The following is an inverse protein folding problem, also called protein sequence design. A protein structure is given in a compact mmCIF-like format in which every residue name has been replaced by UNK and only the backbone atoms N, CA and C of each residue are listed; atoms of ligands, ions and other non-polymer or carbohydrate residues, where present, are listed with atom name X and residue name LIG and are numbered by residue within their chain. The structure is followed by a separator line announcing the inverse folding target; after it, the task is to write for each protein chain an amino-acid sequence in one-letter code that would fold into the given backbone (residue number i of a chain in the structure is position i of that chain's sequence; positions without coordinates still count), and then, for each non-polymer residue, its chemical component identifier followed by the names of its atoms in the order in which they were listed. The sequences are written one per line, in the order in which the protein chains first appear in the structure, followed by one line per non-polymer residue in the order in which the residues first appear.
data_IF_833429181756
#
_entry.id   IF_833429181756
#
_cell.length_a   1.000
_cell.length_b   1.000
_cell.length_c   1.000
_cell.angle_alpha   90.00
_cell.angle_beta   90.00
_cell.angle_gamma   90.00
#
_symmetry.space_group_name_H-M   'P 1'
#
loop_
_entity.id
_entity.type
_entity.pdbx_description
1 polymer ?
#
# COMPACT_ATOMS: atom_id res chain seq x y z
N UNK A 1 -22.23 2.96 12.30
CA UNK A 1 -21.01 3.64 13.43
C UNK A 1 -21.56 4.94 13.46
N UNK A 2 -22.22 6.10 14.47
CA UNK A 2 -21.67 7.34 14.07
C UNK A 2 -20.88 7.87 14.34
N UNK A 3 -20.16 8.72 13.50
CA UNK A 3 -18.46 9.42 13.89
C UNK A 3 -18.73 10.85 12.63
N UNK A 4 -18.69 12.01 13.15
CA UNK A 4 -18.59 13.45 12.57
C UNK A 4 -17.68 13.15 11.51
N UNK A 5 -16.62 12.67 11.40
CA UNK A 5 -16.10 12.46 10.03
C UNK A 5 -16.59 11.24 9.16
N UNK A 6 -17.30 10.10 9.75
CA UNK A 6 -18.03 9.40 8.47
C UNK A 6 -18.97 10.21 7.47
N UNK A 7 -19.22 11.37 8.28
CA UNK A 7 -20.20 12.02 7.69
C UNK A 7 -19.51 12.95 6.35
N UNK A 8 -18.45 12.83 6.05
CA UNK A 8 -17.52 14.03 4.66
C UNK A 8 -16.51 12.53 4.40
N UNK A 9 -16.21 11.15 5.03
CA UNK A 9 -15.51 10.25 3.84
C UNK A 9 -15.96 9.34 4.50
N UNK A 10 -15.37 8.21 3.62
CA UNK A 10 -15.95 7.02 3.92
C UNK A 10 -14.58 5.71 3.52
N UNK A 11 -14.36 5.17 5.10
CA UNK A 11 -13.11 4.00 4.49
C UNK A 11 -13.70 2.75 4.31
N UNK A 12 -12.87 2.51 3.18
CA UNK A 12 -12.88 1.05 2.46
C UNK A 12 -11.65 0.37 2.80
N UNK A 13 -12.02 -0.94 3.69
CA UNK A 13 -10.59 -1.56 3.69
C UNK A 13 -10.66 -2.94 3.25
N UNK A 14 -9.41 -3.34 2.93
CA UNK A 14 -9.02 -4.31 2.07
C UNK A 14 -8.48 -5.21 2.67
N UNK A 15 -8.80 -6.53 2.40
CA UNK A 15 -7.99 -7.86 2.92
C UNK A 15 -6.79 -7.45 2.62
N UNK A 16 -6.11 -7.85 3.52
CA UNK A 16 -4.32 -7.90 3.42
C UNK A 16 -4.05 -8.79 2.04
N UNK A 17 -2.85 -8.21 1.92
CA UNK A 17 -2.47 -9.40 0.63
C UNK A 17 -1.45 -10.27 1.14
N UNK A 18 -1.74 -11.10 0.70
CA UNK A 18 -1.25 -12.66 0.96
C UNK A 18 -0.02 -12.75 0.38
N UNK A 19 1.35 -13.11 0.40
CA UNK A 19 2.43 -13.89 0.04
C UNK A 19 2.60 -14.90 -0.91
N UNK A 20 2.98 -14.86 -1.74
CA UNK A 20 3.20 -15.96 -2.75
C UNK A 20 1.96 -16.65 -3.13
N UNK A 21 2.11 -17.94 -3.64
CA UNK A 21 0.93 -18.86 -4.43
C UNK A 21 -0.38 -18.73 -3.71
N UNK A 22 -0.70 -18.40 -2.04
CA UNK A 22 -1.60 -18.56 -1.52
C UNK A 22 -2.28 -17.31 -2.36
N UNK A 23 -2.28 -16.17 -2.91
CA UNK A 23 -3.10 -15.51 -3.55
C UNK A 23 -3.73 -15.99 -4.74
N UNK A 24 -3.33 -17.13 -4.92
CA UNK A 24 -3.99 -18.04 -6.27
C UNK A 24 -4.79 -18.63 -6.09
N UNK A 25 -4.18 -19.60 -4.88
CA UNK A 25 -4.69 -20.89 -4.45
C UNK A 25 -6.04 -20.84 -3.62
N UNK A 26 -5.80 -19.44 -2.39
CA UNK A 26 -6.98 -19.71 -1.41
C UNK A 26 -7.87 -18.32 -1.38
N UNK A 27 -7.90 -18.02 -2.36
CA UNK A 27 -8.79 -16.94 -3.26
C UNK A 27 -9.97 -17.22 -4.42
N UNK A 28 -10.97 -17.12 -3.81
CA UNK A 28 -12.41 -17.70 -4.97
C UNK A 28 -12.11 -16.71 -5.93
N UNK A 29 -11.72 -15.50 -5.66
CA UNK A 29 -12.09 -14.30 -6.33
C UNK A 29 -10.70 -13.31 -6.86
N UNK A 30 -10.94 -12.86 -8.35
CA UNK A 30 -10.01 -11.60 -8.34
C UNK A 30 -9.81 -10.81 -7.89
N UNK A 31 -8.66 -10.78 -6.97
CA UNK A 31 -8.01 -9.73 -5.65
C UNK A 31 -7.34 -8.66 -6.89
N UNK A 32 -7.01 -8.63 -7.66
CA UNK A 32 -6.70 -7.57 -8.11
C UNK A 32 -7.35 -6.73 -8.96
N UNK A 33 -8.50 -7.28 -9.86
CA UNK A 33 -9.48 -6.56 -10.01
C UNK A 33 -10.43 -6.23 -9.44
N UNK A 34 -10.55 -6.44 -8.32
CA UNK A 34 -11.28 -5.98 -6.97
C UNK A 34 -10.76 -4.56 -6.41
N UNK A 35 -9.13 -4.74 -6.21
CA UNK A 35 -8.59 -3.56 -6.10
C UNK A 35 -8.55 -2.39 -6.79
N UNK A 36 -8.26 -2.77 -7.87
CA UNK A 36 -8.26 -1.58 -9.69
C UNK A 36 -9.84 -1.23 -9.59
N UNK A 37 -11.15 -1.93 -9.35
CA UNK A 37 -12.37 -1.49 -9.33
C UNK A 37 -12.46 -0.51 -7.95
N UNK A 38 -11.90 -0.71 -6.94
CA UNK A 38 -12.12 0.37 -5.96
C UNK A 38 -11.00 1.45 -5.97
N UNK A 39 -10.14 1.37 -6.69
CA UNK A 39 -9.25 2.45 -7.19
C UNK A 39 -9.39 3.20 -8.16
N UNK A 40 -10.43 2.58 -9.02
CA UNK A 40 -10.83 3.57 -10.25
C UNK A 40 -12.02 4.70 -9.29
N UNK A 41 -12.97 4.17 -8.07
CA UNK A 41 -14.13 4.81 -7.73
C UNK A 41 -13.37 5.58 -6.11
N UNK A 42 -12.05 5.37 -5.52
CA UNK A 42 -12.15 6.32 -4.67
C UNK A 42 -11.16 7.57 -4.70
N UNK A 43 -11.19 8.70 -3.74
CA UNK A 43 -10.45 9.59 -3.99
C UNK A 43 -9.15 9.57 -3.12
N UNK A 44 -8.64 8.32 -2.64
CA UNK A 44 -7.34 8.12 -1.79
C UNK A 44 -7.32 6.82 -1.78
N UNK A 45 -5.75 5.85 -2.05
CA UNK A 45 -5.18 4.72 -1.76
C UNK A 45 -4.30 5.18 -0.83
N UNK A 46 -4.10 4.70 0.36
CA UNK A 46 -3.31 4.35 1.48
C UNK A 46 -2.86 2.94 0.99
N UNK A 47 -1.54 2.57 0.99
CA UNK A 47 -0.61 1.87 1.15
C UNK A 47 0.25 1.82 2.17
N UNK A 48 -0.63 1.07 3.32
CA UNK A 48 0.35 0.91 4.75
C UNK A 48 1.64 -0.27 4.52
N UNK A 49 2.79 0.43 5.03
CA UNK A 49 3.98 -0.75 5.33
C UNK A 49 4.13 -0.80 6.85
N UNK A 50 4.88 -1.96 7.27
CA UNK A 50 5.20 -1.92 8.85
C UNK A 50 6.45 -2.24 8.62
N UNK A 51 7.25 -1.47 9.63
CA UNK A 51 8.73 -1.57 9.25
C UNK A 51 9.16 -3.29 9.77
N UNK A 52 8.60 -3.27 10.58
CA UNK A 52 9.26 -5.26 10.68
C UNK A 52 9.18 -6.30 9.84
N UNK A 53 7.92 -5.70 8.86
CA UNK A 53 7.92 -6.80 7.29
C UNK A 53 7.86 -5.72 6.44
N UNK A 54 9.01 -5.44 6.03
CA UNK A 54 9.19 -4.45 4.81
C UNK A 54 9.05 -5.37 3.33
N UNK A 55 9.17 -6.78 3.40
CA UNK A 55 9.28 -7.27 2.40
C UNK A 55 8.03 -7.06 1.45
N UNK A 56 7.90 -6.18 0.27
CA UNK A 56 6.90 -6.38 -0.81
C UNK A 56 6.93 -7.56 -1.70
N UNK A 57 6.17 -9.10 -1.59
CA UNK A 57 6.05 -9.87 -2.13
C UNK A 57 5.51 -9.38 -3.01
N UNK A 58 5.71 -10.55 -4.10
CA UNK A 58 5.13 -10.28 -5.40
C UNK A 58 3.77 -10.09 -5.76
N UNK A 59 3.32 -10.54 -4.83
CA UNK A 59 1.46 -10.33 -4.94
C UNK A 59 1.80 -9.06 -4.92
N UNK A 60 2.27 -8.47 -3.94
CA UNK A 60 2.00 -7.16 -3.25
C UNK A 60 2.21 -5.95 -4.94
N UNK A 61 3.65 -6.58 -4.94
CA UNK A 61 4.03 -5.51 -6.55
C UNK A 61 2.81 -5.93 -7.80
N UNK A 62 2.61 -6.72 -7.68
CA UNK A 62 1.31 -7.16 -8.86
C UNK A 62 0.16 -6.25 -8.69
N UNK A 63 -0.49 -6.02 -7.61
CA UNK A 63 -1.56 -4.68 -7.16
C UNK A 63 -0.70 -3.62 -7.49
N UNK A 64 0.48 -3.19 -6.96
CA UNK A 64 0.75 -1.77 -7.15
C UNK A 64 1.03 -1.30 -8.36
N UNK A 65 1.70 -2.37 -9.51
CA UNK A 65 1.96 -2.33 -10.79
C UNK A 65 0.43 -1.88 -11.69
N UNK A 66 -0.80 -2.65 -10.76
CA UNK A 66 -2.05 -2.48 -11.53
C UNK A 66 -2.84 -1.14 -10.92
N UNK A 67 -2.35 -0.28 -9.77
CA UNK A 67 -2.69 0.56 -9.46
C UNK A 67 -2.12 1.66 -9.80
N UNK A 68 -0.60 1.84 -10.97
CA UNK A 68 0.07 2.96 -11.55
C UNK A 68 -0.91 3.73 -12.10
N UNK A 69 -2.20 3.39 -13.06
CA UNK A 69 -3.12 3.89 -13.61
C UNK A 69 -3.43 5.56 -12.69
N UNK A 70 -3.58 5.09 -11.61
CA UNK A 70 -4.12 5.79 -10.25
C UNK A 70 -2.98 6.26 -9.27
N UNK A 71 -1.92 6.55 -9.74
CA UNK A 71 -0.52 6.86 -9.03
C UNK A 71 -0.80 8.17 -8.23
N UNK A 72 -1.63 9.05 -8.23
CA UNK A 72 -2.07 10.64 -7.97
C UNK A 72 -2.76 10.33 -6.65
N UNK A 73 -3.35 9.34 -6.56
CA UNK A 73 -4.27 8.64 -5.55
C UNK A 73 -3.66 8.22 -4.59
N UNK A 74 -2.53 7.81 -4.57
CA UNK A 74 -1.68 6.79 -3.81
C UNK A 74 -1.01 7.50 -2.88
N UNK A 75 -0.88 7.29 -1.50
CA UNK A 75 -0.41 7.41 -0.40
C UNK A 75 -0.10 6.69 0.41
N UNK A 76 1.62 6.32 0.98
CA UNK A 76 2.67 5.52 1.30
C UNK A 76 2.29 6.14 2.56
N UNK A 77 1.81 5.12 3.40
CA UNK A 77 2.28 5.06 5.00
C UNK A 77 3.39 4.05 6.07
N UNK A 78 4.21 4.62 6.30
CA UNK A 78 4.99 3.53 7.09
C UNK A 78 4.58 3.63 8.73
N UNK A 79 3.92 2.81 8.69
CA UNK A 79 2.92 2.43 10.26
C UNK A 79 3.75 1.93 11.14
N UNK A 80 4.17 2.15 12.60
CA UNK A 80 4.35 1.70 13.92
C UNK A 80 6.15 2.17 13.44
N UNK A 81 6.04 2.86 12.94
CA UNK A 81 7.75 3.56 13.29
C UNK A 81 8.27 3.61 14.81
N UNK A 82 7.71 3.73 15.69
CA UNK A 82 7.79 4.23 16.94
C UNK A 82 8.53 2.87 17.67
N UNK A 83 8.46 1.56 16.65
CA UNK A 83 8.97 0.24 17.10
C UNK A 83 10.12 0.13 16.56
N UNK A 84 11.13 0.85 15.52
CA UNK A 84 12.22 0.81 15.49
C UNK A 84 13.28 1.96 15.69
N UNK A 85 14.56 1.52 16.03
CA UNK A 85 15.39 2.92 16.18
C UNK A 85 16.12 3.90 14.81
N UNK A 86 15.99 5.33 15.36
CA UNK A 86 16.16 5.96 14.25
C UNK A 86 17.17 5.50 12.98
N UNK A 87 17.89 5.06 13.11
CA UNK A 87 19.37 4.11 11.88
C UNK A 87 17.95 3.37 10.83
N UNK A 88 18.09 2.38 11.78
CA UNK A 88 16.70 1.45 10.83
C UNK A 88 15.72 2.12 10.07
N UNK A 89 14.75 3.20 10.78
CA UNK A 89 14.37 3.23 10.14
C UNK A 89 14.46 3.80 9.11
N UNK A 90 15.43 5.06 9.15
CA UNK A 90 16.32 5.99 7.81
C UNK A 90 16.91 4.46 6.52
N UNK A 91 17.25 2.88 6.75
CA UNK A 91 17.24 2.26 6.01
C UNK A 91 16.10 1.37 5.29
N UNK A 92 15.28 1.23 6.80
CA UNK A 92 14.15 0.91 5.75
C UNK A 92 13.51 2.43 4.96
N UNK A 93 12.86 3.31 5.20
CA UNK A 93 12.59 4.08 4.64
C UNK A 93 13.52 4.49 3.29
N UNK A 94 14.69 3.95 3.23
CA UNK A 94 15.03 3.86 1.91
C UNK A 94 14.84 2.54 1.06
N UNK A 95 14.84 1.74 2.01
CA UNK A 95 14.77 0.37 0.49
C UNK A 95 13.12 0.15 0.28
N UNK A 96 12.15 0.90 1.18
CA UNK A 96 10.90 1.15 0.67
C UNK A 96 10.93 2.29 -0.43
N UNK A 97 11.35 3.63 -0.78
CA UNK A 97 11.06 4.04 -1.80
C UNK A 97 12.31 3.55 -3.09
N UNK A 98 12.92 3.08 -2.70
CA UNK A 98 14.10 2.28 -3.56
C UNK A 98 12.81 1.10 -4.44
N UNK A 99 12.70 0.29 -3.58
CA UNK A 99 11.38 -0.75 -3.92
C UNK A 99 10.28 0.44 -4.96
N UNK A 100 9.40 0.90 -4.01
CA UNK A 100 8.23 1.83 -4.74
C UNK A 100 8.80 2.30 -6.23
N UNK A 101 9.81 3.08 -6.37
CA UNK A 101 10.67 3.46 -7.87
C UNK A 101 10.48 2.78 -8.59
N UNK A 102 11.05 1.08 -8.16
CA UNK A 102 11.38 0.21 -9.41
C UNK A 102 9.75 -0.42 -9.98
N UNK A 103 8.87 -0.23 -8.73
CA UNK A 103 7.70 -0.93 -9.04
C UNK A 103 6.21 0.12 -9.29
N UNK A 104 6.69 1.47 -9.05
CA UNK A 104 5.44 2.38 -9.72
C UNK A 104 6.05 2.83 -11.18
N UNK A 105 7.39 2.50 -11.67
CA UNK A 105 7.87 3.49 -12.57
C UNK A 105 7.80 4.67 -12.92
N UNK A 106 7.44 5.45 -12.32
CA UNK A 106 6.64 7.14 -12.23
C UNK A 106 8.41 7.84 -11.82
N UNK A 107 8.52 9.30 -12.57
CA UNK A 107 9.36 10.13 -12.25
C UNK A 107 9.48 10.42 -10.54
N UNK A 108 8.24 10.82 -10.42
CA UNK A 108 7.69 11.43 -8.91
C UNK A 108 7.62 10.61 -7.84
N UNK A 109 8.14 11.52 -6.93
CA UNK A 109 8.83 10.76 -5.81
C UNK A 109 7.44 10.53 -4.62
N UNK A 110 6.84 9.77 -4.52
CA UNK A 110 5.75 9.01 -4.07
C UNK A 110 6.08 9.49 -2.23
N UNK A 111 5.09 10.68 -1.82
CA UNK A 111 5.22 11.04 -0.23
C UNK A 111 4.61 9.72 0.68
N UNK A 112 5.66 9.64 1.37
CA UNK A 112 6.00 8.48 2.35
C UNK A 112 5.52 9.28 3.98
N UNK A 113 4.46 8.92 4.23
CA UNK A 113 4.11 9.55 6.27
C UNK A 113 4.75 8.33 6.78
N UNK A 114 5.19 8.88 7.79
CA UNK A 114 5.96 8.22 8.71
C UNK A 114 5.19 8.44 10.12
N UNK A 115 4.61 7.22 10.92
CA UNK A 115 3.79 7.58 11.88
C UNK A 115 4.00 6.07 13.11
#
# INVERSE_FOLDING_TARGET
MPHELLEHISFGDSPSVLSGEKQRKERSYDFTGAILWFAAKCDLILLLFDPHKLNISDGFKRVISSLRVHEDKIRVVLNKADQVDTQQLMRMYGALMWSLKKVLNTPEVVRIYVG
#
